data_IF_389801990556
#
_entry.id   IF_389801990556
#
_cell.length_a   1.000
_cell.length_b   1.000
_cell.length_c   1.000
_cell.angle_alpha   90.00
_cell.angle_beta   90.00
_cell.angle_gamma   90.00
#
_symmetry.space_group_name_H-M   'P 1'
#
loop_
_entity.id
_entity.type
_entity.pdbx_description
1 polymer ?
#
# COMPACT_ATOMS: atom_id res chain seq x y z
N UNK A 1 16.45 12.46 -5.95
CA UNK A 1 15.04 11.94 -6.58
C UNK A 1 14.41 12.14 -4.76
N UNK A 2 15.24 11.77 -3.74
CA UNK A 2 14.37 11.97 -2.64
C UNK A 2 13.74 13.11 -1.83
N UNK A 3 14.63 14.41 -2.72
CA UNK A 3 14.12 15.78 -2.10
C UNK A 3 13.15 16.33 -2.66
N UNK A 4 12.51 15.44 -3.58
CA UNK A 4 11.07 15.79 -4.51
C UNK A 4 10.09 15.17 -3.98
N UNK A 5 9.91 14.73 -2.73
CA UNK A 5 8.96 14.30 -1.41
C UNK A 5 8.81 14.95 -0.43
N UNK A 6 7.84 15.25 0.37
CA UNK A 6 7.77 15.29 1.59
C UNK A 6 8.39 14.71 2.73
N UNK A 7 9.13 15.44 3.67
CA UNK A 7 10.01 14.36 4.45
C UNK A 7 9.23 13.13 5.63
N UNK A 8 7.76 13.37 5.33
CA UNK A 8 6.88 12.30 5.83
C UNK A 8 6.97 11.23 4.78
N UNK A 9 7.13 11.33 4.19
CA UNK A 9 7.82 10.01 2.77
C UNK A 9 8.65 9.75 2.72
N UNK A 10 9.81 10.66 3.18
CA UNK A 10 11.21 9.82 3.07
C UNK A 10 11.31 8.67 5.01
N UNK A 11 10.53 9.42 5.96
CA UNK A 11 10.41 9.07 6.76
C UNK A 11 9.71 7.68 6.99
N UNK A 12 8.88 7.56 6.08
CA UNK A 12 7.89 6.34 5.66
C UNK A 12 8.71 5.53 5.08
N UNK A 13 9.28 5.57 3.64
CA UNK A 13 10.33 4.62 3.52
C UNK A 13 11.42 5.04 4.00
N UNK A 14 11.57 5.34 5.08
CA UNK A 14 13.26 4.65 5.77
C UNK A 14 12.70 3.99 7.00
N UNK A 15 11.61 3.65 7.53
CA UNK A 15 11.13 3.15 8.57
C UNK A 15 10.63 1.78 8.08
N UNK A 16 9.84 1.27 6.31
CA UNK A 16 9.64 0.58 6.00
C UNK A 16 10.31 -0.17 4.88
N UNK A 17 11.24 0.30 4.55
CA UNK A 17 11.94 -0.18 3.66
C UNK A 17 13.26 0.45 3.27
N UNK A 18 14.03 0.52 4.27
CA UNK A 18 15.29 0.98 4.45
C UNK A 18 16.63 0.48 3.59
N UNK A 19 16.36 -0.64 3.67
CA UNK A 19 17.47 -1.05 2.38
C UNK A 19 17.49 -0.75 0.65
N UNK A 20 15.97 0.23 0.37
CA UNK A 20 15.62 0.45 -1.05
C UNK A 20 15.58 1.64 -0.90
N UNK A 21 16.22 1.89 -2.59
CA UNK A 21 15.90 3.19 -2.74
C UNK A 21 15.26 4.07 -3.87
N UNK A 22 14.89 5.21 -3.85
CA UNK A 22 13.61 5.74 -4.90
C UNK A 22 14.83 5.86 -6.14
N UNK A 23 13.93 5.24 -6.88
CA UNK A 23 13.76 5.51 -8.77
C UNK A 23 13.19 5.94 -9.32
N UNK A 24 12.53 6.60 -8.87
CA UNK A 24 11.38 7.18 -9.83
C UNK A 24 10.35 8.36 -8.77
N UNK A 25 9.70 9.29 -8.92
CA UNK A 25 9.09 9.87 -8.17
C UNK A 25 8.04 10.42 -9.56
N UNK A 26 6.87 10.29 -9.28
CA UNK A 26 6.11 11.00 -10.38
C UNK A 26 4.76 11.65 -9.60
N UNK A 27 4.05 12.67 -10.41
CA UNK A 27 2.78 13.30 -9.86
C UNK A 27 1.77 12.46 -10.61
N UNK A 28 0.80 11.68 -10.02
CA UNK A 28 -0.50 11.21 -10.62
C UNK A 28 -1.49 11.34 -10.00
N UNK A 29 -2.98 11.24 -10.62
CA UNK A 29 -4.26 11.29 -10.22
C UNK A 29 -4.55 10.54 -9.20
N UNK A 30 -5.13 10.17 -8.28
CA UNK A 30 -5.79 9.34 -7.54
C UNK A 30 -6.84 9.02 -7.80
N UNK A 31 -7.26 7.47 -7.55
CA UNK A 31 -8.73 6.99 -8.01
C UNK A 31 -9.65 7.73 -7.41
N UNK A 32 -9.67 8.14 -5.78
CA UNK A 32 -10.25 9.26 -5.11
C UNK A 32 -10.76 10.42 -5.66
N UNK A 33 -10.14 10.63 -7.00
CA UNK A 33 -9.98 12.05 -7.35
C UNK A 33 -9.47 13.13 -6.93
N UNK A 34 -8.14 13.00 -6.32
CA UNK A 34 -6.97 13.60 -5.50
C UNK A 34 -5.44 13.70 -6.50
N UNK A 35 -4.62 14.40 -5.98
CA UNK A 35 -3.19 14.16 -6.54
C UNK A 35 -2.11 13.60 -5.77
N UNK A 36 -1.12 12.50 -6.19
CA UNK A 36 -0.40 11.37 -5.47
C UNK A 36 0.82 11.81 -6.03
N UNK A 37 1.39 11.82 -4.87
CA UNK A 37 2.88 11.36 -5.15
C UNK A 37 3.21 9.85 -6.04
N UNK A 38 3.36 9.69 -6.95
CA UNK A 38 3.74 8.01 -6.60
C UNK A 38 5.52 7.50 -6.94
N UNK A 39 5.56 7.00 -5.92
CA UNK A 39 7.37 6.60 -5.92
C UNK A 39 7.48 4.88 -6.32
N UNK A 40 8.60 4.93 -6.83
CA UNK A 40 9.00 3.47 -7.60
C UNK A 40 10.39 3.06 -6.66
N UNK A 41 10.44 2.37 -5.83
CA UNK A 41 11.79 1.71 -5.55
C UNK A 41 12.39 0.79 -6.19
N UNK A 42 13.90 0.78 -6.12
CA UNK A 42 14.52 -0.28 -6.95
C UNK A 42 14.33 -1.71 -7.02
N UNK A 43 13.38 -2.49 -5.85
CA UNK A 43 12.98 -3.41 -6.23
C UNK A 43 11.52 -3.66 -6.96
N UNK A 44 10.92 -2.68 -7.39
CA UNK A 44 9.62 -2.46 -7.91
C UNK A 44 8.44 -1.95 -7.25
N UNK A 45 8.32 -2.21 -5.49
CA UNK A 45 7.70 -1.34 -4.47
C UNK A 45 7.56 -0.01 -5.40
N UNK A 46 6.17 0.39 -5.23
CA UNK A 46 5.53 1.32 -5.87
C UNK A 46 4.53 1.88 -4.66
N UNK A 47 4.72 3.13 -3.87
CA UNK A 47 4.00 3.80 -2.71
C UNK A 47 3.29 5.06 -3.20
N UNK A 48 2.63 4.99 -3.15
CA UNK A 48 1.23 6.38 -3.15
C UNK A 48 1.27 7.10 -2.03
N UNK A 49 1.74 8.44 -2.13
CA UNK A 49 1.89 9.50 -1.33
C UNK A 49 0.44 10.39 -1.24
N UNK A 50 -0.33 11.02 -0.54
CA UNK A 50 -0.83 12.24 -0.55
C UNK A 50 -0.08 13.12 -0.78
N UNK A 51 -1.02 14.94 -1.14
CA UNK A 51 -0.02 15.91 -1.02
C UNK A 51 0.93 16.14 0.50
N UNK A 52 0.41 15.90 0.92
CA UNK A 52 0.71 15.95 2.58
C UNK A 52 2.29 14.92 3.01
N UNK A 53 2.41 14.09 2.07
CA UNK A 53 2.94 12.81 2.24
C UNK A 53 2.85 11.97 3.45
N UNK A 54 1.67 11.60 3.30
CA UNK A 54 0.87 10.41 4.02
C UNK A 54 0.74 8.98 2.83
N UNK A 55 1.11 8.27 3.13
CA UNK A 55 0.81 7.02 2.43
C UNK A 55 -0.32 6.58 2.23
N UNK A 56 -0.91 6.44 1.09
CA UNK A 56 -2.02 5.93 0.62
C UNK A 56 -2.20 4.15 -0.16
N UNK A 57 -1.38 3.99 -0.47
CA UNK A 57 -1.11 2.71 -0.99
C UNK A 57 0.35 2.27 -1.36
N UNK A 58 0.52 0.96 -0.82
CA UNK A 58 1.75 0.44 -0.98
C UNK A 58 1.39 -1.09 -1.97
N UNK A 59 2.13 -1.14 -3.36
CA UNK A 59 2.20 -2.30 -4.14
C UNK A 59 3.33 -2.96 -3.95
N UNK A 60 3.64 -4.39 -3.81
CA UNK A 60 4.72 -5.09 -3.51
C UNK A 60 4.57 -6.21 -4.24
N UNK A 61 4.47 -6.89 -5.69
CA UNK A 61 4.05 -8.31 -6.33
C UNK A 61 4.63 -8.96 -5.66
N UNK A 62 6.33 -9.03 -5.84
CA UNK A 62 6.48 -10.13 -5.56
C UNK A 62 7.29 -11.03 -4.29
N UNK A 63 7.11 -10.00 -3.38
CA UNK A 63 7.12 -10.51 -1.70
C UNK A 63 6.17 -10.41 -1.16
N UNK A 64 5.09 -9.70 -1.68
CA UNK A 64 3.49 -8.88 -0.46
C UNK A 64 4.17 -7.79 -0.04
N UNK A 65 3.31 -6.94 0.42
CA UNK A 65 3.50 -5.99 1.36
C UNK A 65 4.42 -6.35 2.79
N UNK A 66 4.62 -6.00 3.33
CA UNK A 66 5.03 -5.88 4.75
C UNK A 66 4.10 -5.88 6.04
N UNK A 67 4.07 -6.75 6.81
CA UNK A 67 3.54 -7.12 7.52
C UNK A 67 2.98 -6.43 8.74
N UNK A 68 3.91 -5.40 9.07
CA UNK A 68 4.02 -4.51 9.89
C UNK A 68 2.95 -3.35 9.15
N UNK A 69 3.16 -3.33 8.08
CA UNK A 69 2.23 -2.04 7.03
C UNK A 69 0.49 -2.33 7.33
N UNK A 70 0.58 -3.69 7.45
CA UNK A 70 -1.26 -4.14 7.57
C UNK A 70 -1.93 -4.10 9.16
N UNK A 71 -3.04 -3.57 9.14
CA UNK A 71 -3.45 -3.55 10.28
C UNK A 71 -4.05 -5.19 10.48
N UNK A 72 -3.30 -5.50 12.06
CA UNK A 72 -3.58 -6.82 12.76
C UNK A 72 -5.06 -8.01 12.05
N UNK A 73 -5.93 -7.21 12.26
CA UNK A 73 -7.51 -7.69 11.69
C UNK A 73 -7.54 -8.05 10.44
N UNK A 74 -6.79 -7.74 9.35
CA UNK A 74 -6.76 -7.73 7.97
C UNK A 74 -5.56 -8.76 7.49
N UNK A 75 -4.66 -8.80 8.28
CA UNK A 75 -3.71 -9.70 7.87
C UNK A 75 -3.88 -11.17 8.78
N UNK A 76 -4.66 -11.02 9.75
CA UNK A 76 -5.44 -12.58 10.33
C UNK A 76 -6.71 -12.91 9.16
N UNK A 77 -7.31 -11.78 8.79
CA UNK A 77 -8.62 -12.53 7.92
C UNK A 77 -7.81 -13.05 6.28
N UNK A 78 -6.71 -12.31 5.90
CA UNK A 78 -5.49 -12.81 4.81
C UNK A 78 -4.82 -14.25 5.33
N UNK A 79 -4.63 -14.37 6.01
CA UNK A 79 -3.76 -15.82 6.75
C UNK A 79 -4.89 -16.31 6.77
N UNK A 80 -6.20 -16.23 7.01
CA UNK A 80 -7.32 -17.39 7.85
C UNK A 80 -8.11 -18.06 6.74
N UNK A 81 -7.95 -16.65 5.47
CA UNK A 81 -9.01 -17.71 4.18
C UNK A 81 -8.48 -17.29 2.95
N UNK A 82 -6.91 -16.87 2.78
CA UNK A 82 -5.86 -17.11 1.93
C UNK A 82 -4.40 -17.47 2.16
N UNK A 83 -4.39 -18.40 2.82
CA UNK A 83 -3.10 -18.74 3.30
C UNK A 83 -2.28 -19.14 2.17
N UNK A 84 -2.25 -19.40 0.97
CA UNK A 84 -1.11 -19.53 0.02
C UNK A 84 -0.95 -18.02 -0.52
N UNK A 85 -1.65 -16.90 -0.54
CA UNK A 85 -1.72 -16.03 -1.19
C UNK A 85 -0.85 -14.83 -0.22
N UNK A 86 -0.48 -13.95 -1.18
CA UNK A 86 0.08 -12.74 -0.45
C UNK A 86 -0.72 -11.30 -0.65
N UNK A 87 -0.30 -10.68 0.40
CA UNK A 87 -1.00 -8.96 -0.02
C UNK A 87 -0.44 -8.19 -1.06
N UNK A 88 -0.48 -8.44 -2.91
CA UNK A 88 0.34 -7.74 -3.29
C UNK A 88 0.09 -6.31 -3.27
N UNK A 89 -1.26 -5.59 -2.68
CA UNK A 89 -1.19 -4.17 -2.63
C UNK A 89 -2.17 -3.94 -1.54
N UNK A 90 -1.98 -2.55 -0.49
CA UNK A 90 -2.77 -2.21 0.51
C UNK A 90 -2.93 -1.01 0.40
N UNK A 91 -4.51 -0.64 -0.04
CA UNK A 91 -4.75 1.18 -0.09
C UNK A 91 -5.47 1.37 0.78
N UNK A 92 -5.06 2.20 1.66
CA UNK A 92 -6.51 3.32 2.46
C UNK A 92 -7.37 4.15 1.35
N UNK A 93 -8.70 4.11 2.07
CA UNK A 93 -9.98 4.09 0.92
C UNK A 93 -10.76 5.31 1.86
N UNK A 94 -11.42 5.70 1.40
CA UNK A 94 -12.48 6.64 2.28
C UNK A 94 -13.23 5.76 3.07
N UNK A 95 -13.35 4.49 2.85
CA UNK A 95 -14.70 3.22 3.57
C UNK A 95 -13.75 2.62 4.61
N UNK A 96 -12.21 2.88 4.45
CA UNK A 96 -11.25 2.18 5.28
C UNK A 96 -10.25 1.44 4.24
N UNK A 97 -9.86 0.61 4.11
CA UNK A 97 -8.77 -0.33 3.26
C UNK A 97 -9.61 -1.56 2.02
N UNK A 98 -8.65 -1.50 1.47
CA UNK A 98 -8.63 -2.54 0.42
C UNK A 98 -7.45 -3.04 0.15
N UNK A 99 -7.54 -4.39 0.17
CA UNK A 99 -6.04 -5.50 0.00
C UNK A 99 -6.41 -6.31 -1.91
N UNK A 100 -5.45 -6.45 -2.38
CA UNK A 100 -5.38 -6.60 -3.28
C UNK A 100 -4.45 -8.39 -2.91
N UNK A 101 -4.83 -9.35 -3.32
CA UNK A 101 -4.11 -10.78 -3.29
C UNK A 101 -3.46 -10.93 -4.63
N UNK A 102 -2.24 -12.11 -4.25
CA UNK A 102 -1.97 -12.64 -5.64
C UNK A 102 -2.72 -13.35 -6.06
N UNK A 103 -3.59 -13.51 -5.86
CA UNK A 103 -4.55 -14.54 -6.76
C UNK A 103 -5.42 -13.55 -7.55
N UNK A 104 -5.75 -11.98 -7.54
CA UNK A 104 -5.97 -11.02 -8.06
C UNK A 104 -7.48 -11.12 -7.68
N UNK A 105 -8.05 -11.52 -6.39
CA UNK A 105 -9.04 -11.06 -5.51
C UNK A 105 -8.76 -10.06 -4.73
N UNK A 106 -9.67 -8.84 -4.61
CA UNK A 106 -9.97 -7.61 -3.98
C UNK A 106 -10.73 -7.70 -2.86
N UNK A 107 -10.35 -7.40 -1.66
CA UNK A 107 -11.26 -7.39 -0.19
C UNK A 107 -10.99 -6.44 -0.13
N UNK A 108 -12.76 -5.59 0.37
CA UNK A 108 -12.83 -4.58 1.35
C UNK A 108 -12.87 -4.27 2.78
N UNK A 109 -12.02 -2.93 3.68
CA UNK A 109 -12.36 -4.02 4.98
C UNK A 109 -13.15 -2.12 5.06
N UNK A 110 -13.58 -2.22 6.69
CA UNK A 110 -13.65 -0.70 7.34
C UNK A 110 -12.21 -0.39 7.80
N UNK A 111 -12.36 0.82 8.82
CA UNK A 111 -10.99 1.41 9.23
C UNK A 111 -10.85 0.71 10.33
N UNK A 112 -11.47 -0.37 10.73
CA UNK A 112 -11.50 -1.12 12.42
C UNK A 112 -10.86 -2.60 11.28
N UNK A 113 -10.62 -2.80 10.17
CA UNK A 113 -10.15 -4.12 9.58
C UNK A 113 -11.00 -5.24 9.62
N UNK A 114 -12.71 -4.59 10.13
CA UNK A 114 -13.78 -5.41 9.10
C UNK A 114 -14.10 -5.86 8.16
N UNK A 115 -14.45 -6.93 7.10
CA UNK A 115 -14.48 -7.44 6.36
C UNK A 115 -16.10 -6.85 5.75
N UNK A 116 -15.98 -6.17 4.46
CA UNK A 116 -16.77 -5.59 3.90
C UNK A 116 -17.36 -6.70 2.90
N UNK A 117 -16.98 -6.67 2.04
CA UNK A 117 -17.19 -7.23 0.78
C UNK A 117 -15.82 -7.83 0.18
N UNK A 118 -16.03 -8.85 -0.53
CA UNK A 118 -14.85 -9.12 -1.62
C UNK A 118 -15.14 -9.19 -3.11
N UNK A 119 -14.45 -8.35 -3.76
CA UNK A 119 -14.23 -8.26 -5.39
C UNK A 119 -13.33 -8.62 -6.14
N UNK A 120 -14.14 -9.77 -7.32
CA UNK A 120 -13.41 -10.67 -7.83
C UNK A 120 -12.96 -9.84 -9.72
#
# INVERSE_FOLDING_TARGET
MDDKIPASSKAFIDQYFPELSVVLVEMDNDDDGGKEYSVCLNDGTKIGFDMQGEWKRVGRKKTGVPSTLVPPAIWEYAKTHYPEDVITKLSKKPYGYKIELSNDEDVRFTPQGQFIEKID
#
